data_IF_487027590999
#
_entry.id   IF_487027590999
#
_cell.length_a   1.000
_cell.length_b   1.000
_cell.length_c   1.000
_cell.angle_alpha   90.00
_cell.angle_beta   90.00
_cell.angle_gamma   90.00
#
_symmetry.space_group_name_H-M   'P 1'
#
loop_
_entity.id
_entity.type
_entity.pdbx_description
1 polymer ?
#
# COMPACT_ATOMS: atom_id res chain seq x y z
N UNK A 1 13.69 -15.59 6.69
CA UNK A 1 12.28 -16.28 6.18
C UNK A 1 11.02 -14.81 6.75
N UNK A 2 10.57 -14.21 5.95
CA UNK A 2 9.41 -13.61 5.61
C UNK A 2 8.75 -14.53 5.13
N UNK A 3 7.56 -14.73 4.94
CA UNK A 3 7.02 -15.58 3.69
C UNK A 3 6.45 -14.80 2.98
N UNK A 4 5.99 -14.64 1.06
CA UNK A 4 5.44 -13.91 0.82
C UNK A 4 4.51 -12.99 0.73
N UNK A 5 3.33 -13.31 1.41
CA UNK A 5 1.85 -12.91 2.57
C UNK A 5 2.47 -11.75 3.03
N UNK A 6 3.40 -12.39 3.69
CA UNK A 6 3.98 -11.42 5.13
C UNK A 6 4.91 -9.79 4.62
N UNK A 7 5.76 -10.60 3.47
CA UNK A 7 6.00 -8.80 2.82
C UNK A 7 5.31 -7.94 2.01
N UNK A 8 4.04 -8.77 1.37
CA UNK A 8 2.94 -8.07 0.93
C UNK A 8 2.33 -7.23 2.28
N UNK A 9 1.75 -7.96 3.46
CA UNK A 9 1.01 -7.28 4.40
C UNK A 9 2.05 -6.22 5.13
N UNK A 10 3.54 -6.87 5.33
CA UNK A 10 4.38 -5.40 5.89
C UNK A 10 4.69 -4.50 5.16
N UNK A 11 4.40 -4.68 3.66
CA UNK A 11 4.56 -3.47 2.55
C UNK A 11 3.60 -2.87 2.89
N UNK A 12 2.44 -2.88 2.99
CA UNK A 12 0.41 -2.84 2.82
C UNK A 12 0.85 -2.49 4.23
N UNK A 13 1.08 -2.87 5.66
CA UNK A 13 1.32 -2.26 6.57
C UNK A 13 2.21 -0.88 6.95
N UNK A 14 3.32 -0.77 5.96
CA UNK A 14 4.20 -0.19 6.36
C UNK A 14 3.26 1.01 5.65
N UNK A 15 3.19 1.13 4.36
CA UNK A 15 2.58 2.26 3.31
C UNK A 15 1.19 2.88 4.40
N UNK A 16 0.28 1.83 5.04
CA UNK A 16 -0.61 2.36 6.18
C UNK A 16 -0.35 2.96 7.02
N UNK A 17 0.89 2.16 7.89
CA UNK A 17 1.58 3.19 8.95
C UNK A 17 1.74 4.40 8.24
N UNK A 18 2.76 4.80 7.08
CA UNK A 18 2.63 5.74 6.76
C UNK A 18 2.10 6.64 6.25
N UNK A 19 0.80 5.98 5.44
CA UNK A 19 0.05 7.08 5.63
C UNK A 19 -1.21 7.10 6.53
N UNK A 20 -0.67 6.38 7.23
CA UNK A 20 -2.02 6.75 8.73
C UNK A 20 -1.54 7.74 9.42
N UNK A 21 0.34 7.83 9.65
CA UNK A 21 1.09 8.25 10.40
C UNK A 21 0.70 10.00 10.02
N UNK A 22 0.77 10.04 8.27
CA UNK A 22 0.85 10.99 7.74
C UNK A 22 -0.53 12.08 8.00
N UNK A 23 -1.94 11.22 7.95
CA UNK A 23 -3.54 11.64 8.59
C UNK A 23 -3.66 11.70 9.93
N UNK A 24 -3.16 11.03 10.83
CA UNK A 24 -3.12 11.27 12.11
C UNK A 24 -1.91 12.07 12.74
N UNK A 25 -0.63 12.50 12.58
CA UNK A 25 0.37 13.65 12.69
C UNK A 25 -0.27 14.76 12.23
N UNK A 26 -1.32 14.75 11.41
CA UNK A 26 -1.51 16.40 10.86
C UNK A 26 -2.50 16.90 12.17
N UNK A 27 -3.41 16.55 12.56
CA UNK A 27 -3.91 17.17 13.95
C UNK A 27 -3.25 17.39 14.78
N UNK A 28 -2.42 15.95 15.25
CA UNK A 28 -1.63 16.09 16.41
C UNK A 28 -0.58 17.19 15.94
N UNK A 29 0.01 17.62 15.38
CA UNK A 29 0.44 18.54 14.94
C UNK A 29 0.33 20.20 15.22
N UNK A 30 -0.83 19.95 14.66
CA UNK A 30 -1.70 21.33 14.64
C UNK A 30 -1.41 21.78 16.01
N UNK A 31 -1.82 20.71 16.77
CA UNK A 31 -2.64 21.04 18.28
C UNK A 31 -1.49 21.04 19.41
N UNK A 32 -0.36 20.50 19.69
CA UNK A 32 0.99 20.24 19.61
C UNK A 32 2.45 20.72 19.51
N UNK A 33 2.40 20.96 18.25
CA UNK A 33 3.95 21.35 17.32
C UNK A 33 3.22 22.82 16.06
N UNK A 34 1.97 23.03 16.79
CA UNK A 34 1.61 24.78 15.79
C UNK A 34 2.03 26.00 16.33
N UNK A 35 3.18 25.45 17.15
CA UNK A 35 3.58 27.21 17.38
C UNK A 35 4.42 27.71 16.38
N UNK A 36 4.95 28.73 15.72
CA UNK A 36 5.37 29.63 14.55
C UNK A 36 7.03 29.32 14.20
N UNK A 37 7.35 28.42 15.40
CA UNK A 37 8.53 28.41 15.44
C UNK A 37 9.19 27.10 14.86
N UNK A 38 8.30 25.96 15.69
CA UNK A 38 8.35 24.88 14.89
C UNK A 38 7.68 24.13 14.09
N UNK A 39 7.06 24.37 12.99
CA UNK A 39 6.49 23.85 11.49
C UNK A 39 7.76 23.45 11.14
N UNK A 40 8.80 23.66 10.85
CA UNK A 40 9.83 22.67 10.55
C UNK A 40 10.51 21.38 10.55
N UNK A 41 10.44 21.37 12.11
CA UNK A 41 10.50 20.07 12.81
C UNK A 41 9.30 19.04 12.19
N UNK A 42 8.04 19.43 11.68
CA UNK A 42 7.06 18.93 11.42
C UNK A 42 7.45 17.74 10.34
N UNK A 43 8.30 18.52 9.27
CA UNK A 43 8.35 18.08 7.94
C UNK A 43 9.40 16.77 8.45
N UNK A 44 10.78 17.55 9.27
CA UNK A 44 11.73 16.44 9.45
C UNK A 44 11.25 15.21 9.75
N UNK A 45 10.30 15.50 10.78
CA UNK A 45 9.52 14.30 11.41
C UNK A 45 8.93 12.85 10.09
N UNK A 46 8.35 13.35 8.96
CA UNK A 46 7.74 12.64 8.08
C UNK A 46 9.13 11.93 7.30
N UNK A 47 10.48 12.99 7.18
CA UNK A 47 11.36 12.59 6.31
C UNK A 47 12.47 10.92 7.36
N UNK A 48 11.92 11.05 8.50
CA UNK A 48 12.33 9.87 8.96
C UNK A 48 12.08 8.49 8.49
N UNK A 49 10.55 8.51 8.41
CA UNK A 49 9.78 6.79 7.77
C UNK A 49 10.37 6.99 6.75
N UNK A 50 10.16 7.99 5.69
CA UNK A 50 10.48 8.05 3.82
C UNK A 50 12.21 7.57 3.92
N UNK A 51 12.64 7.81 4.66
CA UNK A 51 14.10 7.48 4.92
C UNK A 51 14.46 6.25 5.33
N UNK A 52 13.91 5.85 6.23
CA UNK A 52 14.05 4.32 6.36
C UNK A 52 13.36 3.41 5.25
N UNK A 53 12.17 3.71 4.82
CA UNK A 53 11.91 3.30 3.40
C UNK A 53 12.87 3.14 1.90
N UNK A 54 13.34 4.25 1.92
CA UNK A 54 14.48 4.18 0.74
C UNK A 54 15.31 3.29 1.26
N UNK A 55 15.72 3.24 1.93
CA UNK A 55 17.39 2.40 2.88
C UNK A 55 17.10 1.26 2.96
N UNK A 56 15.27 0.52 2.93
CA UNK A 56 14.77 -0.29 3.65
C UNK A 56 14.41 -1.02 1.96
N UNK A 57 14.18 0.16 0.99
CA UNK A 57 13.83 -0.95 -0.47
C UNK A 57 14.66 -1.57 -1.32
N UNK A 58 15.95 -0.83 -1.37
CA UNK A 58 16.98 -1.92 -2.02
C UNK A 58 17.17 -3.76 -1.40
N UNK A 59 16.78 -3.56 -0.10
CA UNK A 59 17.05 -5.25 0.67
C UNK A 59 16.03 -5.55 0.22
N UNK A 60 14.78 -5.15 -0.31
CA UNK A 60 13.59 -6.61 -0.79
C UNK A 60 13.76 -6.71 -2.61
N UNK A 61 14.15 -7.95 -2.52
CA UNK A 61 14.50 -8.44 -4.34
C UNK A 61 13.19 -7.76 -4.99
N UNK A 62 13.47 -7.44 -6.39
CA UNK A 62 12.33 -7.27 -7.51
C UNK A 62 11.73 -8.38 -7.18
N UNK A 63 10.40 -8.12 -7.42
CA UNK A 63 9.27 -9.05 -7.85
C UNK A 63 9.50 -10.62 -8.80
N UNK A 64 9.04 -11.91 -8.29
CA UNK A 64 9.83 -12.44 -9.38
C UNK A 64 9.15 -12.76 -10.54
N UNK A 65 7.40 -11.95 -10.50
CA UNK A 65 6.41 -11.97 -11.47
C UNK A 65 7.16 -10.76 -12.36
N UNK A 66 7.86 -9.95 -11.94
CA UNK A 66 8.12 -8.83 -13.29
C UNK A 66 9.91 -9.12 -14.04
N UNK A 67 10.35 -9.74 -13.05
CA UNK A 67 11.33 -10.41 -13.64
C UNK A 67 11.40 -11.50 -14.53
N UNK A 68 10.44 -12.49 -14.23
CA UNK A 68 10.15 -13.62 -15.24
C UNK A 68 9.49 -13.14 -16.47
N UNK A 69 8.50 -12.19 -16.32
CA UNK A 69 7.81 -11.42 -17.60
C UNK A 69 7.68 -10.09 -18.09
N UNK A 70 8.82 -9.15 -17.48
CA UNK A 70 9.29 -8.45 -18.11
C UNK A 70 10.95 -8.36 -18.35
N UNK A 71 11.61 -8.76 -17.89
CA UNK A 71 13.33 -9.05 -17.85
C UNK A 71 13.17 -10.17 -18.55
N UNK A 72 12.21 -11.34 -18.80
CA UNK A 72 12.47 -12.78 -19.20
C UNK A 72 13.56 -13.08 -18.76
N UNK A 73 14.10 -13.03 -17.33
CA UNK A 73 15.04 -13.42 -16.71
C UNK A 73 14.81 -14.98 -16.14
N UNK A 74 14.38 -15.93 -16.36
CA UNK A 74 14.27 -17.39 -15.97
C UNK A 74 15.12 -17.72 -14.51
N UNK A 75 16.59 -17.56 -14.13
CA UNK A 75 17.49 -17.93 -13.54
C UNK A 75 17.01 -16.90 -12.26
N UNK A 76 17.09 -15.57 -12.35
CA UNK A 76 16.68 -14.30 -11.42
C UNK A 76 15.80 -14.51 -10.60
N UNK A 77 14.39 -14.84 -11.79
CA UNK A 77 13.10 -14.97 -11.27
C UNK A 77 12.82 -16.21 -10.18
N UNK A 78 13.48 -17.46 -10.53
CA UNK A 78 13.70 -19.00 -9.88
C UNK A 78 14.58 -18.26 -8.93
N UNK A 79 15.47 -17.71 -8.12
CA UNK A 79 16.24 -17.07 -7.77
C UNK A 79 15.48 -15.99 -5.98
N UNK A 80 15.10 -15.29 -6.80
CA UNK A 80 14.35 -14.44 -6.31
C UNK A 80 12.85 -15.31 -5.52
N UNK A 81 12.51 -16.16 -6.37
CA UNK A 81 11.46 -16.77 -6.12
C UNK A 81 11.47 -18.08 -4.69
N UNK A 82 12.64 -18.38 -5.18
CA UNK A 82 13.43 -19.12 -4.29
C UNK A 82 13.89 -18.43 -2.61
N UNK A 83 14.15 -17.24 -2.94
CA UNK A 83 14.37 -16.72 -1.58
C UNK A 83 12.98 -16.29 -1.09
N UNK A 84 12.09 -16.07 -1.68
CA UNK A 84 10.23 -15.16 -1.10
C UNK A 84 10.11 -16.55 -0.61
N UNK A 85 9.90 -17.71 -0.92
CA UNK A 85 9.25 -19.09 -0.11
C UNK A 85 10.28 -19.72 0.59
N UNK A 86 11.66 -19.50 0.76
CA UNK A 86 12.75 -20.18 1.37
C UNK A 86 12.75 -21.71 1.42
N UNK A 87 12.73 -22.14 -0.22
CA UNK A 87 12.75 -23.65 -0.64
C UNK A 87 13.52 -23.34 -2.46
N UNK A 88 14.15 -24.40 -2.46
CA UNK A 88 14.41 -24.06 -3.60
C UNK A 88 13.48 -24.77 -4.82
N UNK A 89 12.33 -25.76 -4.56
CA UNK A 89 11.32 -25.95 -5.02
C UNK A 89 10.51 -25.33 -5.34
N UNK A 90 10.60 -24.38 -6.30
CA UNK A 90 9.58 -23.48 -6.91
C UNK A 90 9.70 -23.39 -8.48
N UNK A 91 9.93 -24.72 -9.21
CA UNK A 91 9.58 -25.09 -10.43
C UNK A 91 8.17 -24.77 -10.76
N UNK A 92 6.98 -25.24 -10.01
CA UNK A 92 5.67 -25.75 -10.24
C UNK A 92 5.23 -24.35 -10.23
N UNK A 93 5.38 -23.33 -9.22
CA UNK A 93 5.08 -21.65 -8.73
C UNK A 93 5.13 -21.30 -10.59
N UNK A 94 6.91 -21.25 -10.94
CA UNK A 94 7.31 -20.63 -12.03
C UNK A 94 6.85 -21.12 -13.14
N UNK A 95 6.16 -21.82 -13.10
CA UNK A 95 5.52 -22.61 -14.90
C UNK A 95 3.88 -21.80 -14.80
N UNK A 96 3.41 -22.35 -13.39
CA UNK A 96 1.84 -21.50 -13.41
C UNK A 96 1.79 -19.88 -13.05
N UNK A 97 2.80 -19.01 -13.28
CA UNK A 97 3.09 -18.04 -13.50
C UNK A 97 3.34 -17.86 -14.55
N UNK A 98 4.17 -18.46 -15.44
CA UNK A 98 4.38 -18.18 -16.71
C UNK A 98 2.80 -18.48 -17.56
N UNK A 99 2.25 -19.53 -17.12
CA UNK A 99 0.83 -19.78 -17.85
C UNK A 99 -0.06 -18.73 -17.84
N UNK A 100 -0.08 -18.19 -16.43
CA UNK A 100 -1.07 -16.97 -16.01
C UNK A 100 -0.30 -15.93 -17.11
N UNK A 101 0.80 -15.56 -17.47
CA UNK A 101 1.19 -14.21 -18.35
C UNK A 101 1.11 -14.95 -19.29
N UNK A 102 1.17 -16.28 -19.85
CA UNK A 102 0.74 -16.30 -21.33
C UNK A 102 -0.54 -15.87 -21.91
N UNK A 103 -2.42 -16.49 -20.52
CA UNK A 103 -3.08 -16.17 -20.83
C UNK A 103 -3.58 -14.76 -20.70
N UNK A 104 -2.67 -13.80 -20.03
CA UNK A 104 -2.47 -12.43 -19.91
C UNK A 104 -2.14 -11.86 -21.19
N UNK A 105 -1.64 -12.22 -21.80
CA UNK A 105 -1.17 -11.73 -23.19
C UNK A 105 -2.40 -12.08 -24.08
N UNK A 106 -2.57 -13.11 -24.24
CA UNK A 106 -4.14 -13.20 -25.15
C UNK A 106 -5.20 -12.35 -24.50
N UNK A 107 -5.52 -11.61 -23.03
CA UNK A 107 -6.28 -10.41 -23.18
C UNK A 107 -6.16 -9.10 -23.34
N UNK A 108 -6.44 -8.16 -23.88
CA UNK A 108 -6.29 -7.15 -24.33
C UNK A 108 -5.94 -6.30 -22.92
N UNK A 109 -4.79 -5.39 -22.98
CA UNK A 109 -5.01 -4.18 -21.87
C UNK A 109 -6.18 -3.83 -21.55
N UNK A 110 -6.82 -3.85 -20.50
CA UNK A 110 -8.04 -3.22 -19.74
C UNK A 110 -7.63 -1.62 -20.21
N UNK A 111 -8.77 -0.83 -21.24
CA UNK A 111 -8.41 0.81 -20.53
C UNK A 111 -9.53 1.12 -19.64
N UNK A 112 -9.48 2.06 -19.33
CA UNK A 112 -10.44 2.57 -18.22
C UNK A 112 -11.76 2.86 -19.15
N UNK A 113 -12.03 2.89 -19.65
CA UNK A 113 -13.13 3.39 -20.75
C UNK A 113 -13.67 1.74 -21.13
N UNK A 114 -13.08 0.84 -20.93
CA UNK A 114 -13.42 -0.91 -20.69
C UNK A 114 -13.96 -1.12 -19.46
N UNK A 115 -13.30 -0.99 -18.60
CA UNK A 115 -13.90 -0.79 -17.09
C UNK A 115 -15.31 -0.34 -16.94
N UNK A 116 -15.94 0.40 -17.54
CA UNK A 116 -17.06 1.40 -17.68
C UNK A 116 -17.90 0.35 -18.22
N UNK A 117 -17.49 0.07 -19.65
CA UNK A 117 -18.23 -0.22 -20.51
C UNK A 117 -18.49 -2.01 -20.30
N UNK A 118 -17.75 -2.99 -20.00
CA UNK A 118 -18.01 -4.43 -19.62
C UNK A 118 -18.27 -4.78 -18.29
N UNK A 119 -19.77 -5.30 -18.43
CA UNK A 119 -20.31 -5.67 -16.96
C UNK A 119 -19.90 -6.36 -16.39
N UNK A 120 -18.69 -7.41 -16.29
CA UNK A 120 -17.89 -8.20 -16.08
C UNK A 120 -17.07 -7.46 -14.98
N UNK A 121 -16.19 -6.39 -15.63
CA UNK A 121 -15.56 -5.67 -14.79
C UNK A 121 -16.23 -4.77 -13.78
N UNK A 122 -17.32 -4.16 -13.95
CA UNK A 122 -18.24 -3.14 -13.45
C UNK A 122 -18.74 -3.29 -12.34
N UNK A 123 -18.67 -4.58 -11.99
CA UNK A 123 -18.76 -5.00 -10.53
C UNK A 123 -18.25 -4.86 -9.46
N UNK A 124 -16.79 -5.48 -9.62
CA UNK A 124 -15.63 -5.51 -9.23
C UNK A 124 -15.24 -3.77 -9.14
N UNK A 125 -15.53 -3.01 -9.95
CA UNK A 125 -15.30 -1.46 -9.72
C UNK A 125 -16.58 -0.45 -8.99
N UNK A 126 -17.25 -1.13 -8.96
CA UNK A 126 -18.60 -0.65 -8.19
C UNK A 126 -18.01 -0.79 -6.85
N UNK A 127 -17.47 -2.08 -6.43
CA UNK A 127 -17.30 -2.39 -5.35
C UNK A 127 -16.59 -1.68 -4.59
N UNK A 128 -15.13 -1.25 -5.50
CA UNK A 128 -14.08 -0.46 -5.18
C UNK A 128 -14.56 0.55 -4.87
N UNK A 129 -15.18 1.23 -5.49
CA UNK A 129 -15.50 2.72 -5.51
C UNK A 129 -16.30 2.96 -4.28
N UNK A 130 -17.83 2.06 -4.28
CA UNK A 130 -18.46 2.12 -3.05
C UNK A 130 -17.24 1.71 -1.54
N UNK A 131 -16.95 1.21 -1.25
CA UNK A 131 -15.91 0.58 -0.35
C UNK A 131 -14.61 2.00 0.09
N UNK A 132 -14.54 2.67 -1.05
CA UNK A 132 -13.40 3.82 -1.15
C UNK A 132 -14.27 4.67 -0.44
N UNK A 133 -15.67 4.98 -1.18
CA UNK A 133 -16.32 6.23 -0.24
C UNK A 133 -16.77 6.00 1.12
N UNK A 134 -16.80 4.63 0.84
CA UNK A 134 -17.57 4.52 2.24
C UNK A 134 -16.78 5.15 3.91
N UNK A 135 -15.57 4.44 3.01
CA UNK A 135 -14.64 4.92 4.17
C UNK A 135 -14.29 5.90 4.10
N UNK A 136 -14.00 6.71 3.42
CA UNK A 136 -14.43 8.54 3.45
C UNK A 136 -15.40 9.24 4.24
N UNK A 137 -16.70 8.60 3.96
CA UNK A 137 -17.61 9.20 4.13
C UNK A 137 -18.09 8.43 5.47
N UNK A 138 -17.06 7.91 6.10
CA UNK A 138 -17.53 7.63 7.98
C UNK A 138 -17.22 8.23 8.24
N UNK A 139 -16.85 9.87 8.26
CA UNK A 139 -16.35 10.36 9.14
C UNK A 139 -15.33 10.23 10.31
N UNK A 140 -14.08 9.41 9.97
CA UNK A 140 -13.35 8.87 10.48
C UNK A 140 -12.09 9.92 9.91
N UNK A 141 -11.61 10.76 9.24
CA UNK A 141 -11.53 12.20 8.83
C UNK A 141 -11.66 13.31 10.23
N UNK A 142 -12.51 13.28 10.35
CA UNK A 142 -13.69 14.41 10.72
C UNK A 142 -13.32 14.09 12.66
N UNK A 143 -13.25 12.68 12.95
CA UNK A 143 -13.03 12.45 14.28
C UNK A 143 -11.85 12.62 14.42
N UNK A 144 -10.52 11.71 13.35
CA UNK A 144 -8.99 11.91 13.39
C UNK A 144 -8.78 13.63 14.03
N UNK A 145 -9.48 14.50 12.67
CA UNK A 145 -9.09 16.11 12.85
C UNK A 145 -9.66 17.08 14.39
N UNK A 146 -10.62 16.61 14.21
CA UNK A 146 -11.75 17.76 15.75
C UNK A 146 -12.27 16.40 16.98
N UNK A 147 -11.30 15.48 17.30
CA UNK A 147 -11.51 14.51 18.19
C UNK A 147 -11.11 15.09 19.75
N UNK A 148 -10.44 15.92 19.65
CA UNK A 148 -9.41 16.98 20.90
C UNK A 148 -10.64 18.05 20.98
N UNK A 149 -10.88 18.81 19.80
CA UNK A 149 -12.07 19.77 20.07
C UNK A 149 -13.32 19.33 20.55
N UNK A 150 -13.61 18.38 20.36
CA UNK A 150 -14.92 17.25 20.71
C UNK A 150 -15.23 16.83 21.78
N UNK A 151 -14.03 16.22 22.29
CA UNK A 151 -13.38 15.88 23.81
C UNK A 151 -13.80 16.68 24.80
N UNK A 152 -12.67 18.01 24.51
CA UNK A 152 -13.22 19.31 25.04
C UNK A 152 -13.96 19.79 25.24
N UNK A 153 -15.04 19.91 24.36
CA UNK A 153 -16.35 20.31 24.43
C UNK A 153 -17.09 19.49 25.45
N UNK A 154 -17.13 18.12 25.20
CA UNK A 154 -17.79 17.15 25.80
C UNK A 154 -17.67 17.00 27.47
N UNK A 155 -15.84 17.24 27.63
CA UNK A 155 -15.86 17.56 28.90
C UNK A 155 -16.10 18.54 29.81
N UNK A 156 -16.28 19.74 29.47
CA UNK A 156 -16.52 20.93 29.93
C UNK A 156 -18.40 21.32 29.63
N UNK A 157 -18.80 20.21 29.53
CA UNK A 157 -20.17 20.15 29.88
C UNK A 157 -20.59 19.22 31.16
N UNK A 158 -19.99 18.94 31.97
CA UNK A 158 -19.98 17.98 32.95
C UNK A 158 -19.80 18.51 33.93
#
# INVERSE_FOLDING_TARGET
>A
MAKSYEMIIVGRFIVGINSGLNAGLCPIMHQILGTEEKWPILFGLIIIPAIFMLVAFPFCPESPKYVLICKKDMASAEKALAWLRGTEDVQEEMDEMLNEAQERIAVPKVTLKEMWTNGMLRQPLIISVVVMLSQQFSGINAIVFFSTSIFYDCWLFQ
#
